data_IF_851259983911
#
_entry.id   IF_851259983911
#
_cell.length_a   1.000
_cell.length_b   1.000
_cell.length_c   1.000
_cell.angle_alpha   90.00
_cell.angle_beta   90.00
_cell.angle_gamma   90.00
#
_symmetry.space_group_name_H-M   'P 1'
#
loop_
_entity.id
_entity.type
_entity.pdbx_description
1 polymer ?
#
# COMPACT_ATOMS: atom_id res chain seq x y z
N UNK A 1 13.14 6.79 12.99
CA UNK A 1 13.64 5.86 12.83
C UNK A 1 13.05 5.56 11.69
N UNK A 2 13.34 4.90 10.53
CA UNK A 2 13.27 4.27 9.18
C UNK A 2 12.57 3.02 9.92
N UNK A 3 10.78 3.16 9.70
CA UNK A 3 10.12 1.96 9.84
C UNK A 3 9.70 1.32 8.98
N UNK A 4 10.22 -0.16 9.08
CA UNK A 4 9.64 -0.74 7.66
C UNK A 4 8.12 -1.47 8.01
N UNK A 5 6.94 -0.87 6.68
CA UNK A 5 6.27 -1.95 7.46
C UNK A 5 5.48 -2.83 6.25
N UNK A 6 4.80 -3.37 6.26
CA UNK A 6 4.11 -4.70 5.41
C UNK A 6 2.45 -4.28 4.97
N UNK A 7 2.45 -4.15 3.70
CA UNK A 7 0.81 -3.75 3.60
C UNK A 7 0.47 -4.93 2.44
N UNK A 8 -0.42 -5.61 3.44
CA UNK A 8 -0.67 -7.33 2.16
C UNK A 8 -2.15 -6.63 1.90
N UNK A 9 -2.10 -7.45 0.41
CA UNK A 9 -3.36 -7.06 -0.37
C UNK A 9 -3.59 -8.29 -1.19
N UNK A 10 -4.72 -8.97 -1.18
CA UNK A 10 -5.07 -10.16 -1.58
C UNK A 10 -6.16 -9.71 -2.71
N UNK A 11 -6.19 -10.53 -3.82
CA UNK A 11 -7.02 -10.74 -4.87
C UNK A 11 -8.24 -9.87 -5.22
N UNK A 12 -9.16 -10.24 -4.12
CA UNK A 12 -9.84 -8.68 -3.87
C UNK A 12 -9.87 -7.77 -3.95
N UNK A 13 -8.72 -7.47 -3.16
CA UNK A 13 -8.39 -5.84 -3.00
C UNK A 13 -7.75 -5.64 -4.04
N UNK A 14 -7.50 -6.14 -4.93
CA UNK A 14 -7.33 -5.88 -7.00
C UNK A 14 -7.63 -5.88 -7.87
N UNK A 15 -9.08 -6.55 -7.31
CA UNK A 15 -9.91 -6.75 -8.46
C UNK A 15 -10.37 -6.04 -9.55
N UNK A 16 -10.19 -4.91 -9.35
CA UNK A 16 -10.87 -4.09 -10.20
C UNK A 16 -9.66 -2.86 -10.26
N UNK A 17 -9.62 -1.96 -11.75
CA UNK A 17 -8.84 -0.65 -11.56
C UNK A 17 -9.17 0.34 -10.33
N UNK A 18 -10.45 0.37 -9.89
CA UNK A 18 -10.50 1.39 -8.93
C UNK A 18 -9.73 1.07 -7.68
N UNK A 19 -10.19 -0.41 -7.33
CA UNK A 19 -9.48 -0.95 -6.04
C UNK A 19 -8.01 -0.58 -6.05
N UNK A 20 -7.40 -1.20 -7.53
CA UNK A 20 -6.04 -0.77 -7.41
C UNK A 20 -5.31 0.35 -7.55
N UNK A 21 -6.35 1.22 -8.01
CA UNK A 21 -6.18 2.72 -7.68
C UNK A 21 -6.07 3.16 -5.59
N UNK A 22 -7.05 2.68 -5.10
CA UNK A 22 -7.12 3.07 -3.83
C UNK A 22 -6.47 2.24 -3.35
N UNK A 23 -5.73 1.26 -3.59
CA UNK A 23 -4.43 0.43 -3.21
C UNK A 23 -3.38 1.43 -3.30
N UNK A 24 -2.93 2.00 -4.38
CA UNK A 24 -1.91 3.13 -4.37
C UNK A 24 -1.83 4.19 -3.75
N UNK A 25 -2.85 4.21 -3.54
CA UNK A 25 -3.17 5.85 -2.85
C UNK A 25 -2.72 5.74 -1.44
N UNK A 26 -3.29 4.79 -0.79
CA UNK A 26 -3.04 3.98 0.34
C UNK A 26 -1.06 3.84 0.69
N UNK A 27 -0.66 3.24 -0.08
CA UNK A 27 1.01 3.14 -0.02
C UNK A 27 1.57 4.26 -0.41
N UNK A 28 1.43 4.88 -1.26
CA UNK A 28 1.94 6.61 -1.30
C UNK A 28 1.41 7.14 0.25
N UNK A 29 0.46 7.23 0.67
CA UNK A 29 0.33 7.72 2.03
C UNK A 29 1.27 7.33 2.87
N UNK A 30 1.64 5.74 3.06
CA UNK A 30 2.46 5.85 4.18
C UNK A 30 3.65 5.84 4.05
N UNK A 31 4.19 5.77 2.53
CA UNK A 31 5.49 6.17 2.47
C UNK A 31 5.63 7.29 2.87
N UNK A 32 5.07 8.49 2.13
CA UNK A 32 4.96 10.09 2.58
C UNK A 32 4.95 10.19 4.11
N UNK A 33 4.62 9.53 5.04
CA UNK A 33 4.97 9.34 6.13
C UNK A 33 6.23 9.13 6.78
N UNK A 34 7.07 8.84 5.62
CA UNK A 34 8.71 8.53 6.04
C UNK A 34 8.59 6.93 6.04
N UNK A 35 7.78 6.04 6.22
CA UNK A 35 7.64 4.39 6.15
C UNK A 35 8.25 3.83 5.07
N UNK A 36 9.26 3.03 5.22
CA UNK A 36 9.25 1.85 4.11
C UNK A 36 8.56 0.86 4.15
N UNK A 37 7.78 1.33 2.76
CA UNK A 37 6.27 0.36 2.87
C UNK A 37 6.75 -1.43 1.72
N UNK A 38 6.97 -2.22 2.21
CA UNK A 38 6.59 -3.65 1.47
C UNK A 38 5.31 -4.14 1.04
N UNK A 39 5.05 -4.20 0.06
CA UNK A 39 3.29 -4.36 -0.50
C UNK A 39 3.62 -5.91 -0.70
N UNK A 40 2.62 -6.97 0.25
CA UNK A 40 2.39 -8.13 -0.54
C UNK A 40 1.03 -8.14 -1.20
#
# INVERSE_FOLDING_TARGET
>A
MNKIIVQKYGGSSVANIERVKKVAEKIVEKAKEGNKVVVV
#
